data_IF_506893901814
#
_entry.id   IF_506893901814
#
_cell.length_a   1.000
_cell.length_b   1.000
_cell.length_c   1.000
_cell.angle_alpha   90.00
_cell.angle_beta   90.00
_cell.angle_gamma   90.00
#
_symmetry.space_group_name_H-M   'P 1'
#
loop_
_entity.id
_entity.type
_entity.pdbx_description
1 polymer ?
#
# COMPACT_ATOMS: atom_id res chain seq x y z
N UNK A 1 57.73 -30.71 16.89
CA UNK A 1 57.68 -29.22 15.06
C UNK A 1 56.40 -29.07 15.68
N UNK A 2 56.15 -27.53 16.17
CA UNK A 2 55.23 -26.69 15.78
C UNK A 2 54.84 -26.08 14.31
N UNK A 3 53.40 -25.85 14.05
CA UNK A 3 52.89 -25.39 12.77
C UNK A 3 52.39 -24.06 13.61
N UNK A 4 52.16 -23.03 13.04
CA UNK A 4 51.85 -21.63 13.59
C UNK A 4 50.55 -21.44 12.72
N UNK A 5 49.51 -21.07 13.31
CA UNK A 5 48.67 -20.46 12.77
C UNK A 5 48.65 -18.81 13.27
N UNK A 6 48.68 -18.07 12.22
CA UNK A 6 48.77 -16.95 12.27
C UNK A 6 47.52 -16.27 11.95
N UNK A 7 47.46 -15.16 13.36
CA UNK A 7 46.34 -14.24 13.45
C UNK A 7 46.09 -13.03 12.87
N UNK A 8 44.97 -13.29 11.69
CA UNK A 8 44.68 -12.37 11.22
C UNK A 8 43.65 -11.69 11.89
N UNK A 9 44.30 -10.29 12.14
CA UNK A 9 43.44 -9.08 13.54
C UNK A 9 43.89 -7.96 12.04
N UNK A 10 42.70 -7.78 11.63
CA UNK A 10 42.50 -5.99 11.62
C UNK A 10 41.03 -6.12 10.55
N UNK A 11 40.19 -5.85 10.99
CA UNK A 11 38.85 -5.12 10.44
C UNK A 11 38.90 -3.92 11.08
N UNK A 12 38.42 -2.72 10.13
CA UNK A 12 38.70 -1.72 10.18
C UNK A 12 37.55 -0.87 10.93
N UNK A 13 37.85 0.05 11.57
CA UNK A 13 36.50 0.58 12.53
C UNK A 13 35.40 1.36 11.56
N UNK A 14 34.35 1.04 12.52
CA UNK A 14 32.85 1.61 11.99
C UNK A 14 32.88 3.22 12.45
N UNK A 15 33.20 3.72 10.93
CA UNK A 15 33.24 5.29 10.81
C UNK A 15 31.19 5.18 10.68
N UNK A 16 31.29 6.25 11.61
CA UNK A 16 29.86 6.54 11.63
C UNK A 16 29.00 7.12 10.05
N UNK A 17 27.90 6.36 10.60
CA UNK A 17 27.29 6.95 9.03
C UNK A 17 25.73 7.52 10.00
N UNK A 18 26.63 8.95 10.28
CA UNK A 18 25.91 9.98 10.44
C UNK A 18 25.77 11.03 9.85
N UNK A 19 24.98 10.93 8.16
CA UNK A 19 24.72 11.90 7.22
C UNK A 19 23.91 11.59 6.57
N UNK A 20 22.63 11.12 6.62
CA UNK A 20 21.67 10.69 5.92
C UNK A 20 20.24 11.50 6.24
N UNK A 21 19.84 12.71 6.69
CA UNK A 21 18.84 12.89 7.76
C UNK A 21 18.51 14.30 6.81
N UNK A 22 19.56 14.86 5.63
CA UNK A 22 19.34 16.20 5.26
C UNK A 22 18.71 16.32 4.05
N UNK A 23 18.36 15.07 3.28
CA UNK A 23 17.72 15.46 1.58
C UNK A 23 16.26 15.12 1.41
N UNK A 24 15.58 14.98 2.62
CA UNK A 24 14.20 14.34 2.11
C UNK A 24 13.42 16.02 2.72
N UNK A 25 13.95 16.83 3.05
CA UNK A 25 13.13 18.12 4.17
C UNK A 25 13.11 19.05 2.69
N UNK A 26 12.75 18.92 1.60
CA UNK A 26 12.38 20.24 0.89
C UNK A 26 11.17 19.91 -0.42
N UNK A 27 10.47 19.08 0.29
CA UNK A 27 9.00 19.37 -0.63
C UNK A 27 7.94 20.21 -0.06
N UNK A 28 8.11 21.52 0.33
CA UNK A 28 7.34 22.03 1.27
C UNK A 28 6.00 22.83 0.84
N UNK A 29 5.15 21.94 -0.35
CA UNK A 29 3.72 22.39 -0.67
C UNK A 29 3.22 23.18 0.20
N UNK A 30 3.36 24.64 -0.33
CA UNK A 30 2.57 25.77 0.48
C UNK A 30 1.44 25.63 -0.57
N UNK A 31 -0.46 25.59 0.13
CA UNK A 31 -1.40 25.66 -1.11
C UNK A 31 -1.66 27.04 -0.46
N UNK A 32 -0.96 28.17 0.16
CA UNK A 32 -1.46 29.87 0.06
C UNK A 32 -0.88 30.51 -1.34
N UNK A 33 -0.48 30.11 -1.99
CA UNK A 33 -0.08 31.06 -3.38
C UNK A 33 -0.57 31.28 -4.38
N UNK A 34 -1.95 30.62 -4.69
CA UNK A 34 -3.00 30.61 -5.77
C UNK A 34 -4.05 31.69 -5.50
N UNK A 35 -3.80 32.73 -4.89
CA UNK A 35 -5.29 33.87 -5.19
C UNK A 35 -4.40 35.38 -5.42
N UNK A 36 -4.04 35.51 -6.70
CA UNK A 36 -3.94 37.06 -7.36
C UNK A 36 -3.99 37.05 -8.47
N UNK A 37 -5.21 36.58 -9.07
CA UNK A 37 -4.85 37.35 -10.97
C UNK A 37 -6.44 37.47 -11.31
N UNK A 38 -6.89 38.80 -11.25
CA UNK A 38 -7.76 39.91 -11.14
C UNK A 38 -7.75 39.89 -12.57
N UNK A 39 -8.39 39.73 -13.01
CA UNK A 39 -8.25 39.44 -14.93
C UNK A 39 -9.92 39.01 -15.56
N UNK A 40 -10.87 39.34 -15.64
CA UNK A 40 -12.07 38.37 -16.40
C UNK A 40 -12.04 38.73 -18.15
N UNK A 41 -11.81 37.23 -18.36
CA UNK A 41 -12.71 37.79 -19.74
C UNK A 41 -13.75 36.47 -19.49
N UNK A 42 -14.82 37.21 -20.14
CA UNK A 42 -16.49 36.85 -20.43
C UNK A 42 -16.70 36.26 -21.10
N UNK A 43 -16.29 34.52 -20.91
CA UNK A 43 -15.73 33.22 -21.95
C UNK A 43 -17.20 32.63 -20.99
N UNK A 44 -17.62 31.85 -21.73
CA UNK A 44 -19.04 30.89 -21.01
C UNK A 44 -18.31 29.88 -20.54
N UNK A 45 -18.11 29.74 -19.17
CA UNK A 45 -17.65 28.00 -18.62
C UNK A 45 -18.85 26.89 -18.82
N UNK A 46 -18.31 26.57 -19.65
CA UNK A 46 -19.24 25.53 -19.92
C UNK A 46 -18.89 24.38 -18.55
N UNK A 47 -19.82 24.29 -17.91
CA UNK A 47 -19.26 23.81 -16.54
C UNK A 47 -18.56 22.30 -17.32
N UNK A 48 -17.17 22.43 -16.40
CA UNK A 48 -16.36 21.39 -16.86
C UNK A 48 -16.84 19.89 -16.13
N UNK A 49 -17.06 19.24 -17.12
CA UNK A 49 -17.29 17.63 -16.40
C UNK A 49 -16.42 17.47 -15.25
N UNK A 50 -17.35 17.33 -13.83
CA UNK A 50 -16.87 17.48 -12.79
C UNK A 50 -15.28 16.07 -12.39
N UNK A 51 -14.74 16.79 -12.39
CA UNK A 51 -12.97 15.70 -12.15
C UNK A 51 -13.64 14.74 -11.57
N UNK A 52 -14.15 13.61 -12.09
CA UNK A 52 -14.87 12.10 -11.39
C UNK A 52 -13.85 11.65 -10.01
N UNK A 53 -13.66 12.37 -9.08
CA UNK A 53 -12.68 11.64 -7.94
C UNK A 53 -12.13 9.98 -7.84
N UNK A 54 -11.08 9.50 -8.48
CA UNK A 54 -10.59 8.05 -8.11
C UNK A 54 -11.30 7.40 -6.64
N UNK A 55 -12.31 7.00 -6.47
CA UNK A 55 -12.97 6.39 -5.41
C UNK A 55 -12.40 5.15 -4.86
N UNK A 56 -12.28 4.42 -4.62
CA UNK A 56 -11.72 2.60 -3.85
C UNK A 56 -12.90 2.29 -4.64
N UNK A 57 -14.07 2.29 -4.77
CA UNK A 57 -15.25 1.72 -5.56
C UNK A 57 -14.84 1.55 -6.64
N UNK A 58 -14.31 2.79 -7.67
CA UNK A 58 -14.14 2.33 -8.47
C UNK A 58 -12.81 1.46 -9.03
N UNK A 59 -11.78 1.49 -8.23
CA UNK A 59 -10.89 0.40 -8.66
C UNK A 59 -11.38 -1.16 -8.15
N UNK A 60 -11.66 -1.00 -7.30
CA UNK A 60 -13.31 -2.78 -6.68
C UNK A 60 -13.57 -3.07 -7.86
N UNK A 61 -14.15 -2.04 -8.67
CA UNK A 61 -15.05 -2.55 -9.93
C UNK A 61 -14.59 -3.00 -11.13
N UNK A 62 -12.80 -2.96 -11.15
CA UNK A 62 -12.11 -3.10 -12.21
C UNK A 62 -11.07 -4.54 -11.53
N UNK A 63 -10.81 -4.76 -10.63
CA UNK A 63 -10.08 -5.68 -10.13
C UNK A 63 -10.41 -6.50 -10.08
N UNK A 64 -12.15 -6.39 -9.39
CA UNK A 64 -12.92 -7.30 -8.39
C UNK A 64 -12.91 -7.09 -6.75
N UNK A 65 -13.84 -7.57 -6.43
CA UNK A 65 -13.87 -7.53 -4.84
C UNK A 65 -13.26 -8.98 -3.90
N UNK A 66 -12.92 -9.79 -4.95
CA UNK A 66 -12.11 -11.15 -4.45
C UNK A 66 -11.31 -11.32 -3.45
N UNK A 67 -11.14 -11.28 -1.70
CA UNK A 67 -10.23 -11.53 -0.70
C UNK A 67 -9.95 -12.63 -0.44
N UNK A 68 -8.59 -13.30 -0.61
CA UNK A 68 -8.23 -13.92 0.28
C UNK A 68 -7.96 -13.62 1.57
N UNK A 69 -8.44 -14.59 2.38
CA UNK A 69 -8.36 -14.92 3.81
C UNK A 69 -8.59 -16.18 4.54
N UNK A 70 -7.96 -16.24 5.78
CA UNK A 70 -7.49 -16.99 6.79
C UNK A 70 -8.20 -16.86 8.06
N UNK A 71 -8.40 -17.61 8.67
CA UNK A 71 -8.66 -17.68 10.25
C UNK A 71 -7.85 -17.61 11.36
N UNK A 72 -7.70 -16.98 12.32
CA UNK A 72 -6.53 -16.32 13.17
C UNK A 72 -5.89 -18.36 13.84
N UNK A 73 -6.65 -19.07 13.88
CA UNK A 73 -5.94 -20.52 13.85
C UNK A 73 -4.93 -20.89 13.14
N UNK A 74 -5.10 -20.69 12.15
CA UNK A 74 -4.41 -21.27 11.01
C UNK A 74 -2.54 -20.66 11.39
N UNK A 75 -2.12 -21.69 10.92
CA UNK A 75 -0.42 -21.70 10.68
C UNK A 75 0.00 -20.69 9.99
N UNK A 76 1.26 -20.08 10.43
CA UNK A 76 1.95 -19.19 9.43
C UNK A 76 2.69 -19.91 8.32
N UNK A 77 2.96 -21.15 8.56
CA UNK A 77 3.60 -22.15 6.85
C UNK A 77 2.54 -22.42 5.74
N UNK A 78 1.20 -22.49 6.15
CA UNK A 78 -0.25 -22.26 5.75
C UNK A 78 -0.77 -20.52 4.77
N UNK A 79 -0.15 -20.02 5.64
CA UNK A 79 -0.24 -18.48 5.41
C UNK A 79 0.87 -18.34 4.32
N UNK A 80 1.82 -18.71 4.39
CA UNK A 80 3.06 -18.73 3.25
C UNK A 80 2.52 -19.44 1.81
N UNK A 81 2.23 -20.95 2.09
CA UNK A 81 1.47 -21.25 0.88
C UNK A 81 0.65 -20.89 -0.06
N UNK A 82 -0.45 -20.12 0.92
CA UNK A 82 -2.16 -19.31 0.29
C UNK A 82 -1.13 -18.16 -0.24
N UNK A 83 -0.64 -17.66 0.26
CA UNK A 83 -0.35 -15.96 -0.42
C UNK A 83 0.90 -16.98 -2.01
N UNK A 84 1.86 -17.76 -1.64
CA UNK A 84 2.46 -17.92 -3.24
C UNK A 84 1.57 -18.47 -4.02
N UNK A 85 0.44 -19.13 -3.74
CA UNK A 85 -0.70 -19.98 -4.62
C UNK A 85 -1.31 -19.12 -5.38
N UNK A 86 -1.90 -18.04 -4.75
CA UNK A 86 -2.33 -16.84 -5.32
C UNK A 86 -1.90 -15.65 -5.59
N UNK A 87 -0.53 -15.34 -5.67
CA UNK A 87 0.60 -14.56 -5.69
C UNK A 87 0.04 -13.11 -4.94
N UNK A 88 -0.20 -12.98 -4.33
CA UNK A 88 -0.38 -11.86 -2.96
C UNK A 88 0.49 -11.63 -2.33
N UNK A 89 0.73 -10.23 -2.07
CA UNK A 89 1.55 -9.91 -0.76
C UNK A 89 0.87 -9.56 0.11
N UNK A 90 -0.44 -10.01 0.85
CA UNK A 90 -1.32 -9.62 2.34
C UNK A 90 -2.26 -10.18 1.82
N UNK A 91 -2.73 -10.87 3.34
CA UNK A 91 -4.31 -11.70 3.15
C UNK A 91 -5.03 -11.32 4.70
N UNK A 92 -5.83 -11.15 4.76
CA UNK A 92 -7.40 -10.77 5.89
C UNK A 92 -7.23 -11.76 6.46
N UNK A 93 -7.24 -11.76 7.73
CA UNK A 93 -7.50 -12.61 8.63
C UNK A 93 -8.68 -12.09 9.48
N UNK A 94 -9.73 -12.95 9.30
CA UNK A 94 -11.20 -12.87 9.98
C UNK A 94 -11.87 -13.05 11.35
N UNK A 95 -12.55 -12.94 11.88
CA UNK A 95 -13.15 -13.85 12.86
C UNK A 95 -13.89 -14.35 13.01
N UNK A 96 -14.74 -15.45 13.86
CA UNK A 96 -15.73 -15.89 13.87
C UNK A 96 -16.94 -15.19 13.63
N UNK A 97 -17.28 -13.87 13.72
CA UNK A 97 -18.28 -12.87 13.01
C UNK A 97 -18.28 -12.67 11.78
N UNK A 98 -16.83 -13.06 10.93
CA UNK A 98 -16.79 -12.84 9.63
C UNK A 98 -16.07 -11.32 9.66
N UNK A 99 -15.92 -10.68 10.90
CA UNK A 99 -15.05 -8.75 10.83
C UNK A 99 -13.28 -9.17 10.46
N UNK A 100 -12.94 -7.78 10.19
CA UNK A 100 -11.22 -8.36 9.56
C UNK A 100 -11.04 -7.81 11.39
N UNK A 101 -9.92 -9.14 12.06
CA UNK A 101 -9.40 -9.02 12.95
C UNK A 101 -7.44 -8.92 13.01
N UNK A 102 -7.85 -9.04 11.92
CA UNK A 102 -6.13 -8.94 11.71
C UNK A 102 -5.81 -8.86 9.87
N UNK A 103 -4.31 -8.18 9.94
CA UNK A 103 -3.84 -8.07 8.34
C UNK A 103 -2.53 -9.31 8.19
N UNK A 104 -1.90 -10.17 7.51
CA UNK A 104 -0.69 -10.65 7.78
C UNK A 104 -0.06 -10.28 6.35
N UNK A 105 0.91 -9.88 6.25
CA UNK A 105 1.65 -9.37 4.94
C UNK A 105 3.09 -9.97 4.67
N UNK A 106 3.76 -10.18 3.57
CA UNK A 106 5.30 -10.20 3.42
C UNK A 106 5.93 -9.85 4.60
N UNK A 107 6.16 -8.68 5.01
CA UNK A 107 6.95 -8.01 5.71
C UNK A 107 6.79 -8.51 7.07
N UNK A 108 5.63 -8.97 7.67
CA UNK A 108 5.16 -9.76 9.17
C UNK A 108 5.64 -11.29 8.94
N UNK A 109 5.90 -11.79 8.00
CA UNK A 109 6.01 -13.43 7.35
C UNK A 109 7.65 -13.16 7.72
N UNK A 110 8.65 -12.23 7.01
CA UNK A 110 10.28 -11.65 7.37
C UNK A 110 10.67 -11.34 8.61
N UNK A 111 9.84 -10.35 9.01
CA UNK A 111 9.59 -9.99 10.64
C UNK A 111 9.55 -11.54 11.60
N UNK A 112 8.37 -12.14 11.55
CA UNK A 112 8.66 -12.98 12.50
C UNK A 112 9.71 -14.55 12.01
N UNK A 113 10.25 -14.72 10.96
CA UNK A 113 11.42 -15.24 10.77
C UNK A 113 12.50 -14.74 11.36
N UNK A 114 12.66 -13.67 11.31
CA UNK A 114 14.09 -12.98 12.02
C UNK A 114 13.84 -13.08 13.53
N UNK A 115 13.00 -13.13 13.85
CA UNK A 115 12.74 -13.33 15.48
C UNK A 115 12.36 -14.95 15.84
N UNK A 116 12.36 -16.01 15.45
CA UNK A 116 11.90 -17.33 15.37
C UNK A 116 12.17 -18.40 14.81
N UNK A 117 13.16 -17.78 13.56
CA UNK A 117 13.87 -18.65 13.03
C UNK A 117 13.11 -19.78 12.25
N UNK A 118 13.62 -21.15 12.03
CA UNK A 118 12.25 -22.37 11.38
C UNK A 118 11.02 -22.33 12.65
N UNK A 119 10.61 -21.70 13.87
CA UNK A 119 9.87 -22.42 14.52
C UNK A 119 8.55 -21.10 14.00
N UNK A 120 8.67 -19.83 13.29
CA UNK A 120 7.88 -18.90 12.84
C UNK A 120 7.03 -20.10 12.19
N UNK A 121 7.51 -21.35 11.55
CA UNK A 121 6.34 -21.69 10.63
C UNK A 121 5.16 -22.43 11.17
N UNK A 122 5.61 -22.92 12.61
CA UNK A 122 4.39 -23.58 13.54
C UNK A 122 3.59 -22.54 14.02
N UNK A 123 3.73 -21.16 14.25
CA UNK A 123 3.28 -19.68 14.99
C UNK A 123 1.87 -19.83 14.45
N UNK A 124 0.62 -19.47 15.00
CA UNK A 124 -0.62 -19.58 14.51
C UNK A 124 -1.09 -18.00 14.39
N UNK A 125 -1.45 -17.53 12.79
CA UNK A 125 -1.94 -16.30 12.55
C UNK A 125 -1.97 -15.19 13.47
N UNK A 126 -3.24 -15.40 14.53
CA UNK A 126 -3.90 -14.81 15.84
C UNK A 126 -2.35 -14.14 16.59
N UNK A 127 -1.13 -14.95 16.64
CA UNK A 127 0.70 -14.60 17.35
C UNK A 127 1.16 -13.01 16.16
N UNK A 128 1.03 -13.70 14.97
CA UNK A 128 2.09 -12.79 14.17
C UNK A 128 1.24 -11.62 13.07
N UNK A 129 0.13 -11.77 13.16
CA UNK A 129 -0.42 -10.81 12.33
C UNK A 129 -0.76 -9.61 12.97
N UNK A 130 -0.44 -8.56 11.90
CA UNK A 130 -1.11 -7.22 12.54
C UNK A 130 -2.48 -6.87 13.07
N UNK A 131 -2.68 -6.69 14.12
CA UNK A 131 -3.91 -6.43 15.16
C UNK A 131 -4.58 -5.44 14.37
N UNK A 132 -4.15 -4.20 14.34
CA UNK A 132 -4.63 -2.90 14.37
C UNK A 132 -4.50 -2.36 12.72
N UNK A 133 -5.63 -3.10 12.14
CA UNK A 133 -5.69 -2.90 10.49
C UNK A 133 -5.97 -1.36 10.21
N UNK A 134 -5.65 -0.88 9.28
CA UNK A 134 -6.22 0.28 9.00
C UNK A 134 -7.04 -0.38 7.63
N UNK A 135 -8.51 0.04 7.52
CA UNK A 135 -9.57 0.18 6.91
C UNK A 135 -10.07 1.03 6.34
N UNK A 136 -10.55 0.88 4.78
CA UNK A 136 -11.35 2.24 4.39
C UNK A 136 -12.72 1.80 4.02
N UNK A 137 -13.54 2.38 3.51
CA UNK A 137 -14.65 2.33 2.83
C UNK A 137 -14.14 2.26 1.30
N UNK A 138 -15.51 2.12 0.38
CA UNK A 138 -15.99 2.38 -0.71
C UNK A 138 -15.88 3.67 -1.37
N UNK A 139 -16.19 4.65 -0.51
CA UNK A 139 -16.74 5.98 -1.15
C UNK A 139 -15.66 6.50 -1.07
N UNK A 140 -14.09 6.34 -0.17
CA UNK A 140 -13.12 6.99 -0.07
C UNK A 140 -12.25 7.31 -0.97
N UNK A 141 -11.57 8.38 -1.53
CA UNK A 141 -10.92 8.63 -2.94
C UNK A 141 -9.23 7.64 -2.39
N UNK A 142 -9.06 7.64 -3.82
CA UNK A 142 -7.80 6.50 -4.13
C UNK A 142 -6.27 7.56 -3.25
N UNK A 143 -6.74 8.74 -3.45
CA UNK A 143 -5.60 9.77 -3.18
C UNK A 143 -5.14 9.45 -1.62
N UNK A 144 -6.65 10.07 -0.86
CA UNK A 144 -6.75 10.08 0.59
C UNK A 144 -5.47 8.57 0.85
N UNK A 145 -6.20 7.23 0.23
CA UNK A 145 -6.09 5.90 0.67
C UNK A 145 -4.20 5.85 0.40
N UNK A 146 -3.35 6.67 -0.42
CA UNK A 146 -1.96 6.57 -0.95
C UNK A 146 -1.74 7.32 0.32
N UNK A 147 -1.85 8.54 0.60
CA UNK A 147 -1.42 9.03 1.85
C UNK A 147 -1.60 8.06 2.99
N UNK A 148 -2.57 7.81 3.26
CA UNK A 148 -2.69 6.73 4.94
C UNK A 148 -1.39 5.74 4.53
N UNK A 149 -1.15 4.84 3.40
CA UNK A 149 -0.04 3.52 3.01
C UNK A 149 0.87 4.56 3.01
N UNK A 150 0.97 5.43 2.56
CA UNK A 150 2.17 6.06 2.68
C UNK A 150 2.93 6.21 4.19
N UNK A 151 2.20 7.17 4.79
CA UNK A 151 2.24 7.64 6.22
C UNK A 151 2.28 6.24 7.21
N UNK A 152 1.58 5.35 7.19
CA UNK A 152 1.39 4.35 8.08
C UNK A 152 2.45 3.31 7.43
N UNK A 153 2.95 3.62 6.35
CA UNK A 153 4.22 2.49 5.93
C UNK A 153 3.54 0.46 5.42
N UNK A 154 2.27 0.98 5.15
CA UNK A 154 1.82 -0.50 4.94
C UNK A 154 1.24 0.04 3.12
N UNK A 155 1.35 -1.07 2.36
CA UNK A 155 0.93 -1.42 1.04
C UNK A 155 -0.50 -2.51 0.60
N UNK A 156 -1.07 -2.16 1.57
CA UNK A 156 -2.42 -2.98 1.43
C UNK A 156 -3.43 -2.93 2.33
N UNK A 157 -4.89 -2.08 1.89
CA UNK A 157 -6.11 -1.84 3.28
C UNK A 157 -7.31 -2.53 2.38
N UNK A 158 -7.42 -3.27 3.66
CA UNK A 158 -8.67 -3.60 3.78
C UNK A 158 -9.78 -3.01 3.50
N UNK A 159 -10.90 -2.95 2.52
CA UNK A 159 -12.00 -2.43 2.32
C UNK A 159 -13.25 -2.80 3.47
N UNK A 160 -13.85 -2.44 3.68
CA UNK A 160 -14.70 -2.70 4.80
C UNK A 160 -16.21 -1.57 4.64
N UNK A 161 -17.44 -2.13 4.18
CA UNK A 161 -18.40 -2.11 4.44
C UNK A 161 -19.59 -2.24 5.41
N UNK A 162 -20.39 -1.53 6.46
CA UNK A 162 -21.15 -2.20 7.60
C UNK A 162 -19.89 -3.35 8.42
N UNK A 163 -19.21 -2.80 8.86
CA UNK A 163 -18.59 -4.05 9.26
C UNK A 163 -18.01 -5.11 8.79
N UNK A 164 -18.05 -5.11 7.22
CA UNK A 164 -18.02 -6.56 7.19
C UNK A 164 -17.07 -6.03 5.45
N UNK A 165 -16.23 -6.97 5.69
CA UNK A 165 -14.95 -6.94 4.16
C UNK A 165 -15.31 -7.37 3.18
N UNK A 166 -15.43 -6.29 2.13
CA UNK A 166 -15.88 -6.08 0.37
C UNK A 166 -14.64 -6.17 -0.16
N UNK A 167 -13.57 -5.87 -0.01
CA UNK A 167 -12.40 -5.87 -0.86
C UNK A 167 -11.14 -5.73 0.00
N UNK A 168 -9.87 -5.72 -1.34
CA UNK A 168 -8.85 -5.08 -0.70
C UNK A 168 -8.26 -4.38 -1.59
N UNK A 169 -7.13 -3.21 -1.33
CA UNK A 169 -6.70 -2.28 -2.52
C UNK A 169 -5.37 -2.12 -1.77
N UNK A 170 -4.35 -2.32 -2.67
CA UNK A 170 -2.98 -2.87 -2.90
C UNK A 170 -3.07 -0.84 -3.28
N UNK A 171 -1.53 -0.80 -3.05
CA UNK A 171 -0.36 0.41 -3.45
C UNK A 171 -0.41 0.28 -5.29
N UNK A 172 -0.36 -0.85 -5.72
CA UNK A 172 -0.38 -1.38 -6.97
C UNK A 172 -1.73 -1.20 -7.90
N UNK A 173 -2.43 -1.29 -7.14
CA UNK A 173 -3.93 -1.38 -7.92
C UNK A 173 -3.91 0.07 -7.91
N UNK A 174 -4.14 0.78 -6.72
CA UNK A 174 -4.24 3.01 -7.18
C UNK A 174 -3.17 2.94 -8.06
N UNK A 175 -2.21 2.89 -8.35
CA UNK A 175 -1.49 3.13 -9.61
C UNK A 175 -1.19 2.31 -10.85
N UNK A 176 -1.94 1.65 -11.17
CA UNK A 176 -2.62 1.01 -12.01
C UNK A 176 -3.81 1.81 -12.49
N UNK A 177 -4.45 1.75 -11.69
CA UNK A 177 -5.74 2.71 -12.38
C UNK A 177 -5.41 4.32 -12.56
N UNK A 178 -4.48 4.84 -11.82
CA UNK A 178 -4.16 6.28 -11.98
C UNK A 178 -2.98 6.63 -13.67
N UNK A 179 -2.43 5.18 -13.51
CA UNK A 179 -1.74 5.22 -14.87
C UNK A 179 -2.97 5.21 -16.10
N UNK A 180 -3.96 4.50 -16.06
CA UNK A 180 -5.13 3.83 -17.01
C UNK A 180 -5.89 5.62 -16.70
N UNK A 181 -6.11 5.94 -15.89
CA UNK A 181 -6.58 7.21 -16.17
C UNK A 181 -5.80 8.56 -16.89
N UNK A 182 -5.05 8.52 -17.13
CA UNK A 182 -4.03 9.20 -17.49
C UNK A 182 -4.00 9.03 -18.62
N UNK A 183 -3.82 7.61 -19.28
CA UNK A 183 -3.51 7.13 -20.60
C UNK A 183 -5.35 8.09 -21.45
N UNK A 184 -6.40 7.50 -20.52
CA UNK A 184 -7.33 8.04 -21.22
C UNK A 184 -7.63 9.58 -21.13
N UNK A 185 -6.98 10.01 -20.10
CA UNK A 185 -7.18 11.83 -20.21
C UNK A 185 -6.56 12.16 -22.21
N UNK A 186 -4.72 12.08 -22.24
CA UNK A 186 -4.12 11.59 -22.88
C UNK A 186 -4.80 11.34 -24.33
N UNK A 187 -5.60 10.26 -24.47
CA UNK A 187 -6.03 9.70 -25.24
C UNK A 187 -7.37 11.07 -25.93
N UNK A 188 -8.10 10.92 -25.30
CA UNK A 188 -9.04 12.42 -25.18
C UNK A 188 -8.49 13.66 -26.08
N UNK A 189 -7.44 14.03 -25.43
CA UNK A 189 -6.46 15.50 -25.75
C UNK A 189 -6.18 14.92 -27.20
N UNK A 190 -5.61 13.72 -27.22
CA UNK A 190 -5.35 14.33 -28.94
C UNK A 190 -6.34 13.58 -29.70
N UNK A 191 -7.55 13.07 -29.48
CA UNK A 191 -8.37 13.36 -30.61
C UNK A 191 -9.21 14.51 -30.50
N UNK A 192 -9.36 15.29 -29.37
CA UNK A 192 -9.81 17.11 -29.61
C UNK A 192 -8.66 17.48 -30.61
N UNK A 193 -7.19 17.50 -30.51
CA UNK A 193 -6.60 18.03 -31.75
C UNK A 193 -6.46 18.00 -32.84
N UNK A 194 -6.59 16.77 -32.83
CA UNK A 194 -6.96 15.82 -34.46
C UNK A 194 -8.84 16.31 -35.17
N UNK A 195 -9.22 16.85 -34.09
CA UNK A 195 -10.91 17.38 -34.72
C UNK A 195 -10.76 18.46 -34.94
N UNK A 196 -10.06 19.25 -34.39
CA UNK A 196 -10.25 20.68 -34.21
C UNK A 196 -9.22 21.35 -35.40
#
# INVERSE_FOLDING_TARGET
MPSQWLLYSCGPPLLAIDTAKSAYARWNWNPALVLSNTGTPRGRIVAGAGRRLMTVKAILSRKGSSVVTMEPAATLAAAITTLAQHRIGALVVLGADRRVIGILSERDIVRTFAEFGADALTKRLAQVMTREVATCGEAETAVSIMERMTTGKFRHIPVVEKDRLVGIVSIGDIVKHRLWEMEQESAAMRDYIQSA
#
